data_IF_616433853486
#
_entry.id   IF_616433853486
#
_cell.length_a   1.000
_cell.length_b   1.000
_cell.length_c   1.000
_cell.angle_alpha   90.00
_cell.angle_beta   90.00
_cell.angle_gamma   90.00
#
_symmetry.space_group_name_H-M   'P 1'
#
loop_
_entity.id
_entity.type
_entity.pdbx_description
1 polymer ?
#
# COMPACT_ATOMS: atom_id res chain seq x y z
N UNK A 1 25.90 71.85 55.12
CA UNK A 1 24.48 71.42 55.21
C UNK A 1 23.83 71.13 53.79
N UNK A 2 24.07 69.39 53.25
CA UNK A 2 22.83 69.50 52.20
C UNK A 2 21.82 69.42 52.46
N UNK A 3 20.78 69.94 52.02
CA UNK A 3 19.52 68.91 52.17
C UNK A 3 19.25 67.96 51.27
N UNK A 4 18.77 66.80 52.05
CA UNK A 4 17.90 65.75 51.27
C UNK A 4 16.97 65.83 50.54
N UNK A 5 16.58 66.55 49.34
CA UNK A 5 15.87 66.38 48.47
C UNK A 5 15.01 65.34 48.15
N UNK A 6 13.95 64.60 48.82
CA UNK A 6 13.18 63.31 48.26
C UNK A 6 12.45 63.98 47.50
N UNK A 7 12.85 63.84 46.37
CA UNK A 7 11.65 64.33 44.87
C UNK A 7 10.06 63.37 45.20
N UNK A 8 9.42 63.30 45.53
CA UNK A 8 8.23 62.94 45.62
C UNK A 8 7.42 62.97 44.48
N UNK A 9 7.61 61.36 43.67
CA UNK A 9 6.64 61.27 42.38
C UNK A 9 5.28 61.78 42.43
N UNK A 10 4.84 63.18 41.68
CA UNK A 10 3.24 63.43 41.60
C UNK A 10 2.70 62.02 41.19
N UNK A 11 1.19 62.04 42.17
CA UNK A 11 0.03 61.19 42.13
C UNK A 11 -0.41 61.10 40.19
N UNK A 12 0.31 62.19 39.32
CA UNK A 12 -0.40 62.02 38.13
C UNK A 12 0.42 61.37 37.32
N UNK A 13 1.89 61.55 37.34
CA UNK A 13 2.80 60.89 37.16
C UNK A 13 1.94 58.97 37.55
N UNK A 14 2.00 58.58 38.62
CA UNK A 14 1.58 57.05 39.07
C UNK A 14 0.52 57.24 38.67
N UNK A 15 -0.58 57.77 38.43
CA UNK A 15 -1.53 57.01 37.46
C UNK A 15 -1.22 57.07 36.16
N UNK A 16 -0.83 58.22 35.40
CA UNK A 16 -0.34 57.54 34.02
C UNK A 16 0.43 56.61 33.56
N UNK A 17 1.31 56.37 34.41
CA UNK A 17 2.12 55.33 34.46
C UNK A 17 1.48 53.95 34.48
N UNK A 18 0.49 54.04 35.25
CA UNK A 18 -0.91 52.97 35.87
C UNK A 18 -1.14 52.58 34.60
N UNK A 19 -1.69 53.66 34.06
CA UNK A 19 -3.01 53.85 32.97
C UNK A 19 -2.22 52.88 31.06
N UNK A 20 -1.11 53.54 31.22
CA UNK A 20 0.10 53.01 30.10
C UNK A 20 0.08 51.60 30.20
N UNK A 21 0.53 51.37 31.49
CA UNK A 21 0.83 49.76 31.73
C UNK A 21 -0.69 48.87 31.61
N UNK A 22 -1.69 49.29 31.62
CA UNK A 22 -2.79 48.34 31.48
C UNK A 22 -3.24 49.10 30.37
N UNK A 23 -2.94 49.70 29.39
CA UNK A 23 -2.89 49.38 28.30
C UNK A 23 -2.18 48.45 27.62
N UNK A 24 -1.02 48.77 27.70
CA UNK A 24 0.33 48.10 27.47
C UNK A 24 -0.61 46.43 27.19
N UNK A 25 -0.35 46.15 28.61
CA UNK A 25 -1.18 44.81 28.98
C UNK A 25 -2.01 44.04 28.15
N UNK A 26 -3.89 45.12 27.89
CA UNK A 26 -4.54 45.10 26.87
C UNK A 26 -4.27 44.60 25.66
N UNK A 27 -3.40 45.65 25.13
CA UNK A 27 -2.78 45.27 23.73
C UNK A 27 -2.14 43.93 23.08
N UNK A 28 -1.47 43.47 24.93
CA UNK A 28 -0.38 42.49 24.61
C UNK A 28 -1.36 40.77 24.57
N UNK A 29 -2.47 40.98 25.34
CA UNK A 29 -3.26 40.35 25.45
C UNK A 29 -4.34 39.93 24.21
N UNK A 30 -4.76 41.13 23.85
CA UNK A 30 -5.62 41.26 22.64
C UNK A 30 -5.02 40.58 21.28
N UNK A 31 -3.63 41.00 21.59
CA UNK A 31 -2.77 40.37 19.77
C UNK A 31 -2.93 38.84 20.00
N UNK A 32 -2.22 38.69 21.72
CA UNK A 32 -2.08 37.03 21.51
C UNK A 32 -3.44 36.29 21.72
N UNK A 33 -4.78 36.69 22.05
CA UNK A 33 -6.11 35.96 21.16
C UNK A 33 -6.65 36.18 19.91
N UNK A 34 -6.13 36.77 19.00
CA UNK A 34 -5.92 37.13 17.82
C UNK A 34 -4.94 36.28 17.06
N UNK A 35 -4.23 35.57 17.30
CA UNK A 35 -3.62 34.58 16.75
C UNK A 35 -3.64 32.94 17.31
N UNK A 36 -4.45 33.20 18.15
CA UNK A 36 -5.69 31.60 18.68
C UNK A 36 -6.37 31.19 17.63
N UNK A 37 -6.20 30.51 16.61
CA UNK A 37 -7.31 29.93 16.18
C UNK A 37 -7.90 28.39 16.90
N UNK A 38 -8.90 28.32 17.37
CA UNK A 38 -9.49 27.13 17.75
C UNK A 38 -9.60 25.66 16.94
N UNK A 39 -9.69 24.65 17.44
CA UNK A 39 -10.06 23.50 16.25
C UNK A 39 -11.38 23.79 15.22
N UNK A 40 -11.10 23.44 14.35
CA UNK A 40 -12.21 24.14 13.01
C UNK A 40 -13.13 23.18 13.10
N UNK A 41 -13.60 21.91 13.77
CA UNK A 41 -14.02 21.15 14.09
C UNK A 41 -14.54 20.66 15.33
N UNK A 42 -15.99 20.12 15.80
CA UNK A 42 -16.13 19.91 16.88
C UNK A 42 -16.03 18.25 17.44
N UNK A 43 -15.09 17.44 18.35
CA UNK A 43 -14.82 16.32 18.56
C UNK A 43 -16.17 15.78 18.25
N UNK A 44 -16.05 13.93 17.61
CA UNK A 44 -14.82 13.51 17.01
C UNK A 44 -14.70 14.23 15.48
N UNK A 45 -15.35 15.07 15.29
CA UNK A 45 -14.63 15.45 13.74
C UNK A 45 -12.95 16.41 13.82
N UNK A 46 -12.74 15.77 12.61
CA UNK A 46 -11.00 16.26 12.52
C UNK A 46 -10.06 15.51 13.24
N UNK A 47 -10.43 14.11 13.40
CA UNK A 47 -9.88 13.29 13.94
C UNK A 47 -9.16 12.56 12.80
N UNK A 48 -8.18 12.43 12.72
CA UNK A 48 -7.12 11.34 12.07
C UNK A 48 -7.91 10.06 12.42
N UNK A 49 -8.26 8.81 11.42
CA UNK A 49 -8.76 8.05 11.35
C UNK A 49 -7.61 6.43 12.30
N UNK A 50 -8.66 6.28 13.19
CA UNK A 50 -8.05 4.95 14.29
C UNK A 50 -6.70 4.45 13.73
N UNK A 51 -5.61 3.89 14.43
CA UNK A 51 -5.23 2.90 14.08
C UNK A 51 -5.82 1.34 13.83
N UNK A 52 -5.57 0.29 13.24
CA UNK A 52 -5.74 -0.76 13.27
C UNK A 52 -5.31 -1.55 14.66
N UNK A 53 -6.18 -2.21 15.29
CA UNK A 53 -5.80 -2.56 16.59
C UNK A 53 -6.17 -4.16 16.72
N UNK A 54 -6.33 -5.05 17.77
CA UNK A 54 -6.29 -6.01 18.36
C UNK A 54 -8.02 -6.03 18.38
N UNK A 55 -8.72 -5.55 18.49
CA UNK A 55 -10.10 -5.88 18.72
C UNK A 55 -10.70 -7.12 17.59
N UNK A 56 -11.37 -8.07 17.76
CA UNK A 56 -11.99 -8.86 17.36
C UNK A 56 -13.07 -8.56 16.15
N UNK A 57 -13.35 -6.91 15.98
CA UNK A 57 -14.37 -6.52 14.75
C UNK A 57 -13.19 -6.51 13.54
N UNK A 58 -14.22 -6.61 12.50
CA UNK A 58 -12.82 -6.35 11.53
C UNK A 58 -12.89 -4.86 11.36
N UNK A 59 -11.52 -4.43 10.92
CA UNK A 59 -11.14 -2.83 10.78
C UNK A 59 -10.55 -2.69 9.33
N UNK A 60 -11.20 -1.90 8.75
CA UNK A 60 -10.48 -0.98 7.55
C UNK A 60 -9.77 0.04 7.63
N UNK A 61 -8.84 -0.16 6.91
CA UNK A 61 -7.64 1.32 6.49
C UNK A 61 -7.94 1.75 5.27
N UNK A 62 -8.65 3.06 4.75
CA UNK A 62 -8.83 3.23 3.57
C UNK A 62 -7.49 4.12 3.31
N UNK A 63 -6.85 3.35 2.21
CA UNK A 63 -5.83 3.41 1.48
C UNK A 63 -4.43 2.45 2.02
N UNK A 64 -3.34 2.85 1.37
CA UNK A 64 -2.04 1.45 1.75
C UNK A 64 -1.66 1.44 2.68
N UNK A 65 -1.63 -0.03 3.57
CA UNK A 65 -1.04 -0.54 4.58
C UNK A 65 0.71 -0.74 4.15
N UNK A 66 1.55 0.00 5.01
CA UNK A 66 2.76 -0.35 4.64
C UNK A 66 3.30 -1.24 5.75
N UNK A 67 3.98 -2.26 5.91
CA UNK A 67 4.89 -2.98 6.94
C UNK A 67 5.82 -3.63 6.50
N UNK A 68 7.08 -2.40 7.50
CA UNK A 68 8.28 -3.07 7.55
C UNK A 68 8.69 -4.10 7.20
N UNK A 69 8.29 -5.33 7.93
CA UNK A 69 8.14 -6.52 7.52
C UNK A 69 6.55 -7.48 6.34
N UNK A 70 7.68 -8.22 5.86
CA UNK A 70 6.37 -9.19 4.67
C UNK A 70 5.19 -9.34 5.42
N UNK A 71 4.39 -9.29 5.19
CA UNK A 71 3.26 -9.07 5.99
C UNK A 71 3.13 -10.83 6.56
N UNK A 72 2.81 -10.99 7.86
CA UNK A 72 2.91 -12.91 8.18
C UNK A 72 1.26 -13.23 8.34
N UNK A 73 0.56 -13.22 7.90
CA UNK A 73 -0.30 -14.34 8.04
C UNK A 73 -0.88 -15.08 9.35
N UNK A 74 -1.30 -15.50 10.51
CA UNK A 74 -1.06 -16.41 11.22
C UNK A 74 -2.35 -16.96 11.23
N UNK A 75 -3.19 -17.18 10.28
CA UNK A 75 -4.24 -18.08 9.60
C UNK A 75 -4.33 -18.07 8.38
N UNK A 76 -5.37 -17.72 7.67
CA UNK A 76 -5.35 -17.29 6.41
C UNK A 76 -4.94 -16.46 5.81
N UNK A 77 -4.01 -15.44 4.23
CA UNK A 77 -4.19 -14.83 4.37
C UNK A 77 -4.62 -14.39 2.81
N UNK A 78 -5.59 -13.57 2.93
CA UNK A 78 -6.72 -13.07 1.60
C UNK A 78 -6.73 -11.68 0.71
N UNK A 79 -6.31 -12.02 -0.07
CA UNK A 79 -5.88 -10.73 -1.18
C UNK A 79 -6.91 -10.87 -2.19
N UNK A 80 -7.87 -9.92 -2.02
CA UNK A 80 -8.68 -9.82 -3.29
C UNK A 80 -8.03 -9.11 -4.37
N UNK A 81 -7.03 -8.58 -4.58
CA UNK A 81 -6.25 -7.80 -5.69
C UNK A 81 -5.44 -8.79 -6.14
N UNK A 82 -4.39 -8.22 -6.69
CA UNK A 82 -2.91 -8.69 -7.27
C UNK A 82 -2.36 -8.83 -6.57
N UNK A 83 -1.71 -9.45 -6.24
CA UNK A 83 -0.33 -9.94 -5.22
C UNK A 83 0.89 -9.18 -6.25
N UNK A 84 2.13 -8.63 -5.86
CA UNK A 84 3.45 -8.84 -6.67
C UNK A 84 4.39 -8.97 -5.84
N UNK A 85 5.15 -10.29 -6.32
CA UNK A 85 6.38 -10.52 -5.65
C UNK A 85 7.51 -9.33 -6.54
N UNK A 86 8.46 -8.79 -6.26
CA UNK A 86 9.47 -8.42 -7.47
C UNK A 86 9.02 -7.38 -8.73
N UNK A 87 7.44 -6.89 -8.22
CA UNK A 87 7.03 -6.46 -9.15
C UNK A 87 6.13 -5.61 -8.85
N UNK A 88 6.15 -3.67 -8.66
CA UNK A 88 4.97 -2.89 -7.83
C UNK A 88 3.47 -2.63 -9.26
N UNK A 89 3.94 -3.03 -10.16
CA UNK A 89 2.39 -3.33 -11.10
C UNK A 89 2.20 -5.31 -11.61
N UNK A 90 1.94 -5.91 -10.58
CA UNK A 90 1.47 -6.99 -10.98
C UNK A 90 0.65 -7.05 -12.43
N UNK A 91 0.73 -7.85 -13.44
CA UNK A 91 0.01 -8.21 -14.21
C UNK A 91 -1.30 -8.82 -14.51
N UNK A 92 -1.19 -9.82 -13.44
CA UNK A 92 -2.13 -11.15 -13.01
C UNK A 92 -2.32 -10.85 -11.50
N UNK A 93 -3.31 -11.95 -10.96
CA UNK A 93 -3.67 -11.90 -9.98
C UNK A 93 -2.75 -12.63 -8.90
N UNK A 94 -1.77 -13.52 -9.41
CA UNK A 94 -0.09 -13.65 -8.66
C UNK A 94 0.64 -13.50 -10.06
N UNK A 95 1.55 -12.60 -9.93
CA UNK A 95 3.13 -11.78 -10.76
C UNK A 95 4.16 -12.28 -9.93
N UNK A 96 5.34 -13.16 -10.36
CA UNK A 96 6.14 -13.25 -9.67
C UNK A 96 7.23 -13.12 -10.89
N UNK A 97 8.15 -11.75 -10.21
CA UNK A 97 9.11 -11.40 -11.07
C UNK A 97 10.41 -12.41 -10.56
N UNK A 98 10.62 -13.64 -10.84
CA UNK A 98 12.16 -14.86 -10.33
C UNK A 98 11.23 -15.97 -10.04
N UNK A 99 12.23 -16.10 -9.40
CA UNK A 99 11.84 -18.23 -9.36
C UNK A 99 10.63 -18.24 -8.25
N UNK A 100 9.90 -19.24 -8.12
CA UNK A 100 9.03 -19.76 -7.28
C UNK A 100 9.43 -21.25 -6.99
N UNK A 101 9.66 -21.29 -5.59
CA UNK A 101 9.98 -22.48 -4.85
C UNK A 101 8.72 -23.23 -4.14
N UNK A 102 8.56 -24.14 -4.48
CA UNK A 102 7.34 -25.15 -3.69
C UNK A 102 8.16 -26.28 -3.05
N UNK A 103 7.65 -27.16 -2.02
CA UNK A 103 8.03 -28.29 -1.99
C UNK A 103 7.02 -29.44 -1.83
N UNK A 104 5.90 -28.85 -2.80
CA UNK A 104 4.62 -30.11 -2.86
C UNK A 104 4.22 -29.52 -4.27
N UNK A 105 2.93 -30.55 -4.78
CA UNK A 105 2.36 -30.69 -5.79
C UNK A 105 1.84 -29.27 -6.50
N UNK A 106 1.81 -28.72 -7.95
CA UNK A 106 1.13 -27.88 -8.21
C UNK A 106 0.04 -28.73 -9.42
N UNK A 107 -1.45 -27.93 -8.67
CA UNK A 107 -2.36 -28.35 -9.49
C UNK A 107 -3.54 -27.43 -10.11
N UNK A 108 -3.75 -27.64 -11.59
CA UNK A 108 -4.24 -26.60 -12.26
C UNK A 108 -5.30 -27.70 -13.01
N UNK A 109 -6.29 -26.74 -12.67
CA UNK A 109 -7.72 -26.91 -12.94
C UNK A 109 -8.19 -26.03 -13.89
N UNK A 110 -8.37 -26.22 -15.04
CA UNK A 110 -9.04 -25.57 -15.96
C UNK A 110 -9.46 -26.66 -17.24
N UNK A 111 -10.49 -26.04 -17.68
CA UNK A 111 -11.08 -26.88 -19.36
C UNK A 111 -9.95 -27.32 -20.10
N UNK A 112 -8.70 -26.79 -20.56
CA UNK A 112 -7.62 -26.87 -20.90
C UNK A 112 -6.40 -26.69 -20.13
N UNK A 113 -5.96 -27.26 -19.11
CA UNK A 113 -4.89 -26.64 -18.34
C UNK A 113 -3.41 -26.55 -18.98
N UNK A 114 -2.62 -25.37 -19.04
CA UNK A 114 -1.59 -25.43 -19.91
C UNK A 114 -0.69 -24.62 -18.72
N UNK A 115 0.69 -25.20 -19.38
CA UNK A 115 2.12 -24.65 -18.72
C UNK A 115 2.62 -24.06 -20.04
N UNK A 116 3.04 -22.63 -19.66
CA UNK A 116 3.70 -22.18 -20.70
C UNK A 116 5.22 -22.02 -20.52
N UNK A 117 5.81 -22.82 -20.98
CA UNK A 117 7.68 -22.69 -21.73
C UNK A 117 8.06 -21.56 -22.52
N UNK A 118 7.78 -19.88 -21.94
CA UNK A 118 8.12 -19.02 -23.25
C UNK A 118 9.90 -18.86 -22.63
N UNK A 119 9.80 -19.43 -24.27
CA UNK A 119 11.87 -18.90 -24.66
C UNK A 119 11.65 -17.48 -25.22
N UNK A 120 12.51 -16.34 -24.78
CA UNK A 120 12.82 -15.21 -24.86
C UNK A 120 13.58 -14.90 -26.02
N UNK A 121 14.12 -15.81 -26.35
CA UNK A 121 15.37 -16.14 -27.75
C UNK A 121 14.81 -17.04 -28.57
N UNK A 122 14.06 -18.09 -28.32
CA UNK A 122 13.62 -19.31 -29.25
C UNK A 122 12.41 -19.50 -29.12
N UNK A 123 11.82 -20.92 -29.98
CA UNK A 123 10.97 -21.01 -29.89
C UNK A 123 9.88 -21.23 -28.49
N UNK A 124 8.96 -20.78 -28.32
CA UNK A 124 8.36 -21.50 -26.66
C UNK A 124 7.68 -23.05 -27.03
N UNK A 125 7.51 -23.58 -25.84
CA UNK A 125 6.75 -24.79 -25.38
C UNK A 125 5.47 -24.62 -24.84
N UNK A 126 4.87 -26.03 -24.70
CA UNK A 126 3.67 -25.65 -23.69
C UNK A 126 3.40 -27.37 -23.69
N UNK A 127 3.16 -27.93 -22.38
CA UNK A 127 2.59 -28.59 -21.60
C UNK A 127 1.12 -28.43 -21.84
N UNK A 128 0.07 -29.33 -22.16
CA UNK A 128 -1.43 -29.12 -22.24
C UNK A 128 -1.76 -30.25 -22.11
N UNK A 129 -3.13 -30.14 -21.67
CA UNK A 129 -4.09 -31.78 -21.05
C UNK A 129 -5.65 -30.68 -21.88
N UNK A 130 -6.18 -31.55 -22.82
CA UNK A 130 -7.45 -31.73 -23.03
C UNK A 130 -8.12 -32.69 -24.08
N UNK A 131 -9.07 -32.71 -23.57
CA UNK A 131 -9.96 -34.23 -24.78
C UNK A 131 -8.93 -35.48 -24.22
N UNK A 132 -9.24 -35.82 -23.08
CA UNK A 132 -8.07 -37.00 -22.87
C UNK A 132 -6.83 -37.05 -23.52
N UNK A 133 -6.50 -36.51 -24.15
CA UNK A 133 -4.82 -36.20 -24.77
C UNK A 133 -4.17 -35.22 -23.77
N UNK A 134 -2.84 -35.74 -23.70
CA UNK A 134 -1.34 -35.21 -23.21
C UNK A 134 -0.70 -34.44 -24.10
N UNK A 135 -0.45 -33.17 -24.23
CA UNK A 135 0.19 -32.63 -25.40
C UNK A 135 1.80 -32.26 -24.95
N UNK A 136 2.49 -32.30 -25.67
CA UNK A 136 3.77 -30.91 -25.37
C UNK A 136 3.52 -30.41 -27.06
N UNK A 137 2.95 -29.22 -26.95
CA UNK A 137 3.25 -28.35 -28.05
C UNK A 137 4.20 -27.43 -28.41
N UNK A 138 4.08 -27.17 -29.71
CA UNK A 138 5.18 -26.13 -30.23
C UNK A 138 4.54 -24.99 -30.36
N UNK A 139 5.21 -24.14 -29.69
CA UNK A 139 4.90 -22.11 -29.65
C UNK A 139 5.07 -21.91 -31.13
N UNK A 140 4.45 -20.81 -31.61
CA UNK A 140 4.25 -20.47 -33.42
C UNK A 140 5.69 -19.48 -33.47
N UNK A 141 6.38 -18.97 -32.31
CA UNK A 141 7.25 -18.53 -32.57
C UNK A 141 8.19 -18.41 -31.19
N UNK A 142 9.43 -17.17 -31.42
CA UNK A 142 10.04 -16.57 -30.12
C UNK A 142 9.28 -15.98 -29.58
N UNK A 143 9.22 -16.39 -27.79
CA UNK A 143 8.74 -15.77 -26.80
C UNK A 143 6.65 -15.56 -27.32
N UNK A 144 6.51 -17.00 -27.46
CA UNK A 144 4.70 -16.86 -28.28
C UNK A 144 4.20 -17.36 -26.81
N UNK A 145 2.78 -16.81 -26.78
CA UNK A 145 1.68 -17.69 -26.27
C UNK A 145 1.13 -18.27 -27.14
N UNK A 146 1.32 -18.27 -28.39
CA UNK A 146 0.40 -19.39 -29.52
C UNK A 146 1.12 -20.63 -29.83
N UNK A 147 0.37 -21.56 -30.43
CA UNK A 147 0.84 -22.66 -30.36
C UNK A 147 0.24 -23.43 -31.89
N UNK A 148 1.58 -24.04 -32.59
CA UNK A 148 1.40 -24.30 -33.88
C UNK A 148 1.86 -25.38 -34.11
N UNK A 149 0.93 -26.30 -34.88
CA UNK A 149 1.71 -27.88 -35.32
C UNK A 149 2.43 -27.88 -36.36
N UNK A 150 3.54 -28.08 -36.66
CA UNK A 150 4.32 -28.48 -37.81
C UNK A 150 4.30 -29.76 -38.36
N UNK A 151 3.68 -29.54 -39.60
CA UNK A 151 3.33 -30.39 -40.79
C UNK A 151 2.26 -31.47 -40.37
N UNK A 152 1.32 -31.13 -39.62
CA UNK A 152 0.09 -31.40 -39.21
C UNK A 152 0.35 -32.42 -37.47
N UNK A 153 1.43 -32.17 -37.28
CA UNK A 153 2.03 -33.10 -35.76
C UNK A 153 2.32 -32.28 -35.10
N UNK A 154 2.11 -32.40 -33.50
CA UNK A 154 2.46 -31.74 -32.43
C UNK A 154 3.76 -32.87 -31.80
N UNK A 155 4.98 -32.21 -31.07
CA UNK A 155 5.87 -32.25 -30.67
C UNK A 155 5.62 -33.78 -30.08
N UNK A 156 5.09 -34.01 -29.18
CA UNK A 156 4.18 -35.33 -28.66
C UNK A 156 3.15 -35.08 -28.27
N UNK A 157 2.44 -36.51 -28.48
CA UNK A 157 0.63 -36.69 -28.33
C UNK A 157 0.67 -37.85 -27.35
N UNK A 158 -0.14 -38.16 -26.53
CA UNK A 158 -0.13 -38.91 -25.62
C UNK A 158 -2.05 -39.15 -25.00
N UNK A 159 -2.81 -40.25 -25.79
CA UNK A 159 -3.95 -40.58 -25.48
C UNK A 159 -4.53 -41.21 -24.46
N UNK A 160 -4.62 -40.63 -22.98
CA UNK A 160 -5.18 -40.65 -21.20
C UNK A 160 -6.14 -41.83 -21.47
N UNK A 161 -6.64 -41.87 -22.50
CA UNK A 161 -7.63 -43.07 -22.53
C UNK A 161 -6.69 -44.88 -22.50
N UNK A 162 -6.18 -44.64 -23.73
CA UNK A 162 -5.84 -45.80 -24.15
C UNK A 162 -4.53 -46.15 -24.99
N UNK A 163 -3.29 -45.48 -24.59
CA UNK A 163 -2.07 -45.55 -24.79
C UNK A 163 -1.22 -46.88 -24.25
#
# INVERSE_FOLDING_TARGET
MFQKMNKQISPKIVSLTFSVLVVCFAMAFYAYALDWTGPTQDPPGGNVSAPINAASSTQYKSGALGVEGVLRGYSNLIVDGNVGIGTAGPGAKLDVRGSLYSSGNYDINNTGPMVYFRDTDHRSAMVHVNSNIFYILRGSGVNSAGWEAYGGYWPLTINLENN
#
